data_IF_686035297769
#
_entry.id   IF_686035297769
#
_cell.length_a   1.000
_cell.length_b   1.000
_cell.length_c   1.000
_cell.angle_alpha   90.00
_cell.angle_beta   90.00
_cell.angle_gamma   90.00
#
_symmetry.space_group_name_H-M   'P 1'
#
loop_
_entity.id
_entity.type
_entity.pdbx_description
1 polymer ?
#
# COMPACT_ATOMS: atom_id res chain seq x y z
N UNK A 1 13.11 13.00 7.85
CA UNK A 1 11.29 12.27 7.62
C UNK A 1 11.91 11.08 7.13
N UNK A 2 11.42 10.02 8.03
CA UNK A 2 11.90 8.28 8.08
C UNK A 2 10.76 7.42 7.68
N UNK A 3 10.93 6.44 6.65
CA UNK A 3 9.97 5.77 6.74
C UNK A 3 9.91 4.45 7.43
N UNK A 4 9.09 4.49 8.14
CA UNK A 4 8.60 2.51 8.86
C UNK A 4 8.29 1.30 7.31
N UNK A 5 9.52 0.91 7.30
CA UNK A 5 9.33 -0.37 6.66
C UNK A 5 9.75 -1.23 6.82
N UNK A 6 8.63 -2.42 7.74
CA UNK A 6 9.05 -4.01 7.49
C UNK A 6 8.80 -4.68 6.18
N UNK A 7 10.32 -4.71 5.58
CA UNK A 7 10.30 -5.32 4.33
C UNK A 7 10.60 -6.76 4.93
N UNK A 8 9.23 -7.80 5.17
CA UNK A 8 9.26 -8.79 5.66
C UNK A 8 10.30 -9.55 4.19
N UNK A 9 11.21 -10.24 4.76
CA UNK A 9 12.13 -10.89 4.59
C UNK A 9 11.81 -12.03 2.99
N UNK A 10 10.69 -12.27 3.19
CA UNK A 10 9.69 -13.25 2.13
C UNK A 10 9.40 -12.25 0.60
N UNK A 11 9.59 -10.88 0.87
CA UNK A 11 9.09 -10.29 0.12
C UNK A 11 9.88 -10.29 -1.58
N UNK A 12 11.28 -10.46 -1.17
CA UNK A 12 11.71 -10.70 -2.73
C UNK A 12 12.50 -11.60 -2.77
N UNK A 13 12.27 -12.50 -2.57
CA UNK A 13 12.78 -13.96 -2.52
C UNK A 13 11.83 -14.38 -4.16
N UNK A 14 12.84 -14.04 -5.30
CA UNK A 14 12.43 -14.39 -6.62
C UNK A 14 13.11 -14.27 -7.90
N UNK A 15 14.37 -14.58 -7.61
CA UNK A 15 15.55 -13.72 -8.65
C UNK A 15 17.09 -13.99 -8.19
N UNK A 16 17.67 -14.64 -8.84
CA UNK A 16 18.97 -14.89 -8.60
C UNK A 16 19.78 -14.38 -7.46
N UNK A 17 21.32 -14.97 -7.14
CA UNK A 17 21.84 -14.52 -5.65
C UNK A 17 22.40 -13.09 -5.56
N UNK A 18 22.82 -12.19 -6.79
CA UNK A 18 22.56 -10.96 -7.06
C UNK A 18 21.78 -9.76 -6.43
N UNK A 19 20.28 -10.71 -6.18
CA UNK A 19 19.94 -9.34 -5.43
C UNK A 19 19.14 -9.77 -3.51
N UNK A 20 20.00 -11.25 -3.37
CA UNK A 20 20.05 -11.08 -2.02
C UNK A 20 21.43 -10.16 -1.23
N UNK A 21 22.25 -9.85 -2.09
CA UNK A 21 23.46 -9.03 -1.48
C UNK A 21 23.17 -8.05 -1.30
N UNK A 22 21.90 -7.27 -2.02
CA UNK A 22 21.11 -5.64 -1.68
C UNK A 22 21.03 -5.52 -0.72
N UNK A 23 20.47 -6.36 0.07
CA UNK A 23 18.92 -7.07 0.68
C UNK A 23 19.33 -6.91 1.94
N UNK A 24 20.58 -7.81 1.97
CA UNK A 24 21.58 -8.28 3.23
C UNK A 24 22.52 -7.08 4.46
N UNK A 25 22.47 -6.11 3.64
CA UNK A 25 23.47 -4.88 3.64
C UNK A 25 22.45 -4.14 4.85
N UNK A 26 21.00 -4.34 5.21
CA UNK A 26 19.96 -3.78 5.90
C UNK A 26 20.48 -4.38 7.24
N UNK A 27 20.97 -3.40 8.44
CA UNK A 27 21.68 -4.08 9.44
C UNK A 27 20.10 -3.78 10.28
N UNK A 28 19.46 -4.86 10.57
CA UNK A 28 17.96 -5.01 12.17
C UNK A 28 18.62 -3.87 12.95
N UNK A 29 17.40 -2.98 13.39
CA UNK A 29 17.83 -2.01 14.51
C UNK A 29 17.57 -2.79 15.86
N UNK A 30 17.39 -3.13 16.77
CA UNK A 30 17.46 -3.79 18.44
C UNK A 30 16.00 -3.97 18.61
N UNK A 31 14.78 -3.14 17.33
CA UNK A 31 13.83 -2.93 18.01
C UNK A 31 13.14 -3.83 16.80
N UNK A 32 13.60 -4.26 15.98
CA UNK A 32 13.05 -5.52 14.39
C UNK A 32 12.31 -4.16 13.38
N UNK A 33 12.26 -2.98 14.00
CA UNK A 33 11.60 -1.91 12.89
C UNK A 33 12.93 -0.97 12.47
N UNK A 34 12.47 -1.09 10.98
CA UNK A 34 13.92 -0.46 10.19
C UNK A 34 13.27 0.75 9.44
N UNK A 35 13.83 2.17 10.02
CA UNK A 35 13.44 3.45 9.89
C UNK A 35 14.58 3.37 8.41
N UNK A 36 13.50 3.58 7.31
CA UNK A 36 14.56 3.98 6.17
C UNK A 36 14.05 5.36 5.55
N UNK A 37 15.22 5.95 4.98
CA UNK A 37 15.14 7.59 4.75
C UNK A 37 15.10 7.21 3.43
N UNK A 38 13.64 8.14 3.08
CA UNK A 38 13.05 8.47 1.48
C UNK A 38 14.17 8.69 0.43
N UNK A 39 14.98 8.94 0.79
CA UNK A 39 16.07 8.82 -0.45
C UNK A 39 16.34 7.17 -0.72
N UNK A 40 17.26 6.54 0.59
CA UNK A 40 17.41 5.14 0.47
C UNK A 40 16.44 4.39 0.19
N UNK A 41 15.06 4.61 0.42
CA UNK A 41 13.84 4.02 -0.12
C UNK A 41 13.52 4.05 -1.81
N UNK A 42 14.01 5.30 -1.92
CA UNK A 42 14.05 5.52 -3.75
C UNK A 42 15.42 4.84 -4.69
N UNK A 43 16.57 5.18 -3.46
CA UNK A 43 17.76 4.54 -3.95
C UNK A 43 17.65 2.62 -4.39
N UNK A 44 16.75 2.23 -3.12
CA UNK A 44 16.68 0.95 -3.10
C UNK A 44 16.04 0.23 -4.38
N UNK A 45 14.52 0.91 -4.64
CA UNK A 45 14.03 1.00 -5.55
C UNK A 45 14.43 0.88 -6.95
N UNK A 46 15.22 2.06 -7.51
CA UNK A 46 16.40 2.07 -8.55
C UNK A 46 17.32 1.29 -8.77
N UNK A 47 17.89 0.50 -7.88
CA UNK A 47 18.59 -0.37 -8.07
C UNK A 47 18.28 -1.85 -8.35
N UNK A 48 17.16 -2.52 -7.38
CA UNK A 48 16.32 -2.75 -8.01
C UNK A 48 15.84 -2.81 -9.22
N UNK A 49 15.57 -2.03 -10.08
CA UNK A 49 14.71 -1.98 -11.43
C UNK A 49 15.79 -1.97 -12.36
N UNK A 50 16.73 -2.09 -11.91
CA UNK A 50 17.96 -2.07 -13.03
C UNK A 50 18.18 -3.71 -13.34
N UNK A 51 17.23 -4.59 -12.06
CA UNK A 51 17.55 -5.93 -12.33
C UNK A 51 16.21 -6.80 -12.89
N UNK A 52 14.82 -6.00 -12.58
CA UNK A 52 13.53 -6.13 -13.15
C UNK A 52 12.89 -5.35 -13.55
N UNK A 53 11.78 -5.09 -14.21
CA UNK A 53 10.74 -4.33 -14.69
C UNK A 53 9.77 -4.03 -13.68
N UNK A 54 9.49 -2.65 -13.78
CA UNK A 54 8.83 -1.75 -12.34
C UNK A 54 7.08 -3.40 -12.62
N UNK A 55 6.72 -3.31 -13.63
CA UNK A 55 5.64 -4.15 -13.82
C UNK A 55 5.88 -5.65 -12.73
N UNK A 56 7.48 -6.15 -12.99
CA UNK A 56 7.22 -7.34 -12.12
C UNK A 56 7.59 -7.51 -10.73
N UNK A 57 8.64 -6.09 -10.67
CA UNK A 57 8.24 -6.18 -8.73
C UNK A 57 6.94 -5.42 -8.70
N UNK A 58 6.53 -4.90 -8.96
CA UNK A 58 5.31 -4.23 -8.84
C UNK A 58 3.60 -5.60 -8.30
N UNK A 59 3.96 -5.89 -9.06
CA UNK A 59 2.98 -7.39 -9.00
C UNK A 59 3.36 -8.27 -7.93
N UNK A 60 4.97 -8.83 -7.54
CA UNK A 60 5.49 -9.49 -6.88
C UNK A 60 4.78 -8.76 -5.36
N UNK A 61 5.13 -7.60 -5.29
CA UNK A 61 5.19 -7.08 -4.19
C UNK A 61 3.62 -6.84 -3.40
N UNK A 62 3.19 -6.26 -4.38
CA UNK A 62 1.50 -6.27 -4.61
C UNK A 62 0.44 -8.13 -3.89
N UNK A 63 1.05 -8.95 -5.11
CA UNK A 63 0.53 -10.39 -4.45
C UNK A 63 0.75 -10.92 -3.24
N UNK A 64 2.24 -10.49 -2.42
CA UNK A 64 2.40 -10.89 -1.33
C UNK A 64 2.04 -9.93 -0.53
N UNK A 65 1.03 -9.01 -0.19
CA UNK A 65 0.94 -7.95 0.53
C UNK A 65 -0.16 -8.98 1.08
N UNK A 66 0.19 -8.51 2.67
CA UNK A 66 -0.63 -9.08 3.67
C UNK A 66 -0.32 -8.05 4.38
N UNK A 67 -1.89 -7.61 4.90
CA UNK A 67 -2.06 -6.28 5.99
C UNK A 67 -1.37 -6.51 7.10
N UNK A 68 -1.58 -7.79 7.91
CA UNK A 68 -0.96 -7.86 9.15
C UNK A 68 0.48 -8.12 9.45
N UNK A 69 1.33 -8.54 7.84
CA UNK A 69 2.98 -7.61 7.59
C UNK A 69 3.27 -5.91 8.07
N UNK A 70 2.27 -5.22 7.61
CA UNK A 70 2.47 -4.00 7.54
C UNK A 70 2.14 -3.25 9.36
N UNK A 71 3.22 -3.51 10.07
CA UNK A 71 3.64 -3.22 11.50
C UNK A 71 2.67 -3.12 12.22
N UNK A 72 2.06 -2.03 13.08
CA UNK A 72 1.36 -1.39 13.81
C UNK A 72 -0.32 -0.93 12.79
N UNK A 73 0.47 -0.46 12.17
CA UNK A 73 -0.23 0.40 11.05
C UNK A 73 -1.57 -0.73 10.62
N UNK A 74 -0.99 -1.97 10.05
CA UNK A 74 -1.73 -3.25 9.13
C UNK A 74 -2.38 -3.62 10.27
N UNK A 75 -1.98 -4.45 11.27
CA UNK A 75 -2.67 -5.42 12.35
C UNK A 75 -3.51 -4.05 12.79
N UNK A 76 -4.04 -2.72 13.29
CA UNK A 76 -4.96 -1.74 12.86
C UNK A 76 -6.27 -1.98 12.33
N UNK A 77 -5.67 -1.68 11.24
CA UNK A 77 -6.35 -2.16 9.76
C UNK A 77 -7.15 -3.10 9.65
N UNK A 78 -6.41 -4.37 10.31
CA UNK A 78 -6.72 -5.82 10.20
C UNK A 78 -7.86 -6.13 11.32
N UNK A 79 -7.42 -5.13 12.60
CA UNK A 79 -8.43 -5.80 13.46
C UNK A 79 -9.77 -4.37 13.67
N UNK A 80 -9.79 -3.59 12.80
CA UNK A 80 -10.68 -2.75 12.67
C UNK A 80 -11.97 -3.03 12.40
N UNK A 81 -13.64 -1.92 13.28
CA UNK A 81 -14.43 -2.25 13.18
C UNK A 81 -15.38 -2.85 12.10
N UNK A 82 -14.98 -1.96 10.99
CA UNK A 82 -15.82 -1.67 9.75
C UNK A 82 -14.47 -1.64 8.69
N UNK A 83 -14.88 -1.42 7.43
CA UNK A 83 -14.16 -0.92 6.54
C UNK A 83 -13.93 0.84 6.13
N UNK A 84 -15.16 1.31 7.05
CA UNK A 84 -14.90 2.87 6.98
C UNK A 84 -14.18 3.60 8.17
N UNK A 85 -13.72 2.27 9.25
CA UNK A 85 -12.56 2.62 10.27
C UNK A 85 -11.21 2.02 9.68
N UNK A 86 -11.53 1.48 8.67
CA UNK A 86 -10.06 0.80 8.38
C UNK A 86 -9.29 1.99 7.43
N UNK A 87 -10.15 2.21 6.58
CA UNK A 87 -10.21 3.47 5.37
C UNK A 87 -9.73 4.90 6.11
N UNK A 88 -10.11 5.35 7.48
CA UNK A 88 -10.18 6.14 8.35
C UNK A 88 -8.50 6.19 8.98
N UNK A 89 -8.46 4.82 9.05
CA UNK A 89 -6.68 4.95 9.91
C UNK A 89 -5.75 5.25 8.98
N UNK A 90 -6.14 4.58 7.49
CA UNK A 90 -5.45 4.29 6.40
C UNK A 90 -4.84 5.83 6.21
N UNK A 91 -5.75 6.73 6.15
CA UNK A 91 -5.70 8.41 6.20
C UNK A 91 -5.12 9.06 7.22
N UNK A 92 -5.33 8.57 8.12
CA UNK A 92 -5.01 9.39 9.29
C UNK A 92 -3.41 8.70 9.57
N UNK A 93 -2.86 7.71 9.33
CA UNK A 93 -1.37 6.93 9.87
C UNK A 93 -0.89 6.86 8.95
N UNK A 94 -1.27 6.56 7.79
CA UNK A 94 -0.28 5.86 6.51
C UNK A 94 0.96 6.93 6.20
N UNK A 95 1.34 8.10 6.29
CA UNK A 95 2.49 9.28 6.35
C UNK A 95 3.35 8.42 7.72
N UNK A 96 2.85 7.50 8.17
CA UNK A 96 4.17 7.28 9.66
C UNK A 96 4.59 6.15 8.42
N UNK A 97 3.88 5.02 7.67
CA UNK A 97 4.78 3.78 7.01
C UNK A 97 5.07 4.42 5.49
N UNK A 98 4.33 5.14 4.99
CA UNK A 98 4.46 5.60 3.59
C UNK A 98 4.33 7.35 3.56
N UNK A 99 4.81 7.71 3.79
CA UNK A 99 5.15 9.60 4.08
C UNK A 99 5.45 9.98 2.35
N UNK A 100 5.53 9.49 1.51
CA UNK A 100 5.95 9.76 0.05
C UNK A 100 4.21 10.03 -0.55
N UNK A 101 2.74 9.61 0.03
CA UNK A 101 2.09 9.69 -0.44
C UNK A 101 1.36 10.05 0.65
N UNK A 102 -0.05 11.01 0.55
CA UNK A 102 -1.23 11.35 1.42
C UNK A 102 -2.64 10.88 1.09
N UNK A 103 -3.13 10.16 2.08
CA UNK A 103 -4.79 10.02 1.40
C UNK A 103 -5.39 10.61 1.52
N UNK A 104 -6.65 10.92 0.97
CA UNK A 104 -7.55 11.69 1.82
C UNK A 104 -9.24 11.18 1.12
N UNK A 105 -10.17 11.36 1.87
CA UNK A 105 -11.37 10.50 1.53
C UNK A 105 -12.33 11.71 0.90
N UNK A 106 -13.33 11.36 0.15
CA UNK A 106 -14.17 12.37 -0.73
C UNK A 106 -15.29 11.39 -1.03
N UNK A 107 -16.75 11.72 -1.03
CA UNK A 107 -17.99 11.66 -1.47
C UNK A 107 -18.13 12.26 -2.51
N UNK A 108 -18.22 10.66 -3.68
CA UNK A 108 -18.10 11.18 -4.98
C UNK A 108 -19.77 11.29 -5.28
N UNK A 109 -20.52 10.27 -4.80
CA UNK A 109 -21.88 10.65 -5.06
C UNK A 109 -22.49 9.78 -3.90
N UNK A 110 -23.57 9.21 -4.19
CA UNK A 110 -24.77 8.77 -3.28
C UNK A 110 -24.60 7.50 -3.41
N UNK A 111 -23.85 6.71 -4.60
CA UNK A 111 -23.40 5.56 -4.49
C UNK A 111 -21.82 5.03 -3.91
N UNK A 112 -21.03 6.01 -4.42
CA UNK A 112 -19.53 5.80 -4.52
C UNK A 112 -18.89 6.84 -3.60
N UNK A 113 -18.07 6.91 -2.11
CA UNK A 113 -16.54 7.30 -2.19
C UNK A 113 -15.33 7.01 -2.47
N UNK A 114 -14.53 8.17 -2.55
CA UNK A 114 -13.03 8.21 -2.90
C UNK A 114 -12.50 7.50 -2.15
N UNK A 115 -11.14 7.38 -2.27
CA UNK A 115 -9.90 7.43 -1.67
C UNK A 115 -8.75 8.31 -2.58
N UNK A 116 -8.59 9.35 -2.60
CA UNK A 116 -7.54 9.71 -3.70
C UNK A 116 -6.07 10.22 -2.43
N UNK A 117 -5.09 10.10 -3.70
CA UNK A 117 -3.94 10.29 -3.30
C UNK A 117 -3.19 11.09 -3.83
N UNK A 118 -2.57 12.16 -3.36
CA UNK A 118 -1.73 13.19 -3.47
C UNK A 118 0.02 13.23 -2.84
N UNK A 119 0.70 13.78 -3.86
CA UNK A 119 2.45 13.59 -3.76
C UNK A 119 2.46 14.86 -2.28
N UNK A 120 3.49 14.12 -1.35
CA UNK A 120 3.79 15.26 -0.25
C UNK A 120 5.12 15.48 -0.53
N UNK A 121 6.04 14.77 -2.11
CA UNK A 121 7.55 15.22 -2.18
C UNK A 121 7.17 15.10 -3.74
N UNK A 122 8.15 16.20 -4.43
CA UNK A 122 8.35 16.13 -5.84
C UNK A 122 8.76 14.96 -6.39
N UNK A 123 8.50 13.99 -6.94
CA UNK A 123 8.75 12.83 -7.63
C UNK A 123 9.27 13.46 -9.54
N UNK A 124 10.48 13.27 -9.41
CA UNK A 124 11.45 13.54 -10.90
C UNK A 124 11.00 12.18 -11.51
N UNK A 125 11.70 11.21 -11.16
CA UNK A 125 11.71 10.31 -12.33
C UNK A 125 10.57 9.75 -12.58
N UNK A 126 10.29 9.38 -13.48
CA UNK A 126 8.89 8.83 -14.18
C UNK A 126 8.31 7.67 -13.63
N UNK A 127 9.52 6.64 -14.01
CA UNK A 127 9.18 5.21 -13.62
C UNK A 127 8.99 5.08 -12.46
N UNK A 128 9.80 5.78 -11.50
CA UNK A 128 9.90 5.57 -10.02
C UNK A 128 8.54 6.32 -9.24
N UNK A 129 8.07 7.40 -9.72
CA UNK A 129 6.88 8.18 -9.68
C UNK A 129 5.41 7.06 -10.12
N UNK A 130 5.41 6.43 -11.44
CA UNK A 130 4.66 5.51 -11.74
C UNK A 130 4.87 4.41 -10.63
N UNK A 131 5.62 3.90 -10.33
CA UNK A 131 5.57 2.54 -9.49
C UNK A 131 5.09 2.86 -7.68
N UNK A 132 5.62 3.81 -7.54
CA UNK A 132 5.26 4.78 -6.15
C UNK A 132 3.30 4.42 -6.02
N UNK A 133 2.74 5.32 -7.17
CA UNK A 133 1.41 5.69 -7.39
C UNK A 133 0.36 4.63 -7.53
N UNK A 134 0.88 3.14 -8.51
CA UNK A 134 0.11 2.10 -8.60
C UNK A 134 0.57 1.48 -7.36
N UNK A 135 1.91 1.10 -6.88
CA UNK A 135 1.72 0.40 -5.27
C UNK A 135 1.24 1.04 -4.35
N UNK A 136 0.67 2.61 -4.34
CA UNK A 136 -0.13 3.03 -2.85
C UNK A 136 -1.50 3.05 -3.62
N UNK A 137 -1.82 2.61 -4.71
CA UNK A 137 -3.11 2.54 -5.07
C UNK A 137 -3.79 0.72 -5.07
N UNK A 138 -2.42 0.16 -5.30
CA UNK A 138 -3.02 -1.52 -5.23
C UNK A 138 -2.92 -1.56 -3.50
N UNK A 139 -2.32 -1.33 -3.20
CA UNK A 139 -1.73 -2.10 -1.62
C UNK A 139 -3.24 -1.45 -0.69
N UNK A 140 -4.03 -0.61 -0.86
CA UNK A 140 -5.11 -0.14 0.20
C UNK A 140 -6.31 -1.13 -0.55
N UNK A 141 -6.38 -1.27 -1.74
CA UNK A 141 -7.30 -2.27 -2.26
C UNK A 141 -7.19 -3.82 -2.39
N UNK A 142 -6.20 -4.35 -1.99
CA UNK A 142 -5.62 -5.38 -1.50
C UNK A 142 -6.02 -5.68 0.08
N UNK A 143 -5.35 -4.63 0.67
CA UNK A 143 -5.63 -4.92 1.88
C UNK A 143 -6.97 -4.57 2.51
N UNK A 144 -8.41 -3.69 1.98
CA UNK A 144 -9.48 -3.90 2.28
C UNK A 144 -10.34 -4.99 1.76
N UNK A 145 -10.00 -5.32 0.54
CA UNK A 145 -10.36 -6.77 -0.10
C UNK A 145 -9.38 -7.77 1.13
N UNK A 146 -8.53 -8.02 1.48
CA UNK A 146 -8.40 -8.70 2.64
C UNK A 146 -9.14 -8.65 4.17
N UNK A 147 -9.79 -7.81 4.24
CA UNK A 147 -10.58 -7.32 5.43
C UNK A 147 -12.11 -7.91 5.07
N UNK A 148 -12.43 -7.43 3.86
CA UNK A 148 -13.68 -8.22 3.42
C UNK A 148 -13.99 -9.43 2.96
N UNK A 149 -13.02 -9.89 2.83
CA UNK A 149 -12.91 -11.76 2.90
C UNK A 149 -13.33 -12.04 1.05
N UNK A 150 -13.29 -10.52 0.26
CA UNK A 150 -13.47 -10.90 -1.06
C UNK A 150 -12.74 -9.58 -1.96
N UNK A 151 -12.97 -9.57 -2.86
CA UNK A 151 -12.79 -8.37 -3.92
C UNK A 151 -13.85 -7.80 -4.53
N UNK A 152 -14.13 -6.94 -3.76
CA UNK A 152 -14.92 -6.11 -3.80
C UNK A 152 -14.83 -4.74 -3.99
N UNK A 153 -13.79 -4.25 -3.71
CA UNK A 153 -13.32 -3.14 -4.09
C UNK A 153 -11.88 -3.49 -5.51
N UNK A 154 -12.75 -3.22 -6.38
CA UNK A 154 -12.46 -2.99 -8.10
C UNK A 154 -11.87 -2.08 -8.67
N UNK A 155 -12.46 -1.00 -8.24
CA UNK A 155 -12.39 0.36 -9.46
C UNK A 155 -10.82 1.10 -9.08
N UNK A 156 -10.05 1.29 -9.65
CA UNK A 156 -8.94 2.38 -9.73
C UNK A 156 -9.34 3.24 -11.12
N UNK A 157 -8.97 4.80 -10.94
CA UNK A 157 -8.48 6.10 -11.61
C UNK A 157 -6.90 6.20 -11.51
N UNK A 158 -6.48 6.60 -12.68
CA UNK A 158 -4.70 6.30 -12.52
C UNK A 158 -4.62 7.60 -13.47
N UNK A 159 -3.52 8.43 -12.50
CA UNK A 159 -3.05 9.36 -14.14
C UNK A 159 -2.31 8.48 -14.88
N UNK A 160 -1.95 9.12 -16.07
CA UNK A 160 -1.34 8.39 -17.02
C UNK A 160 -1.93 6.98 -17.49
N UNK A 161 -0.43 6.20 -18.37
CA UNK A 161 -0.86 4.76 -19.04
C UNK A 161 -0.31 4.19 -17.67
N UNK A 162 -1.30 3.00 -17.76
CA UNK A 162 -1.12 1.55 -17.02
C UNK A 162 0.37 1.56 -17.25
N UNK A 163 1.53 1.29 -16.25
CA UNK A 163 2.43 0.68 -16.63
C UNK A 163 3.01 -1.09 -16.71
N UNK A 164 1.58 -1.40 -16.32
CA UNK A 164 1.70 -3.30 -16.10
C UNK A 164 1.12 -3.95 -17.34
N UNK A 165 1.46 -4.14 -18.46
CA UNK A 165 0.77 -4.68 -19.58
C UNK A 165 0.40 -6.06 -19.18
N UNK A 166 -0.95 -6.12 -19.26
CA UNK A 166 -1.73 -7.37 -19.01
C UNK A 166 -2.28 -7.38 -17.57
N UNK A 167 -2.28 -6.55 -17.24
CA UNK A 167 -2.32 -6.28 -15.42
C UNK A 167 -3.96 -7.35 -15.17
N UNK A 168 -4.87 -7.59 -16.10
CA UNK A 168 -6.14 -8.64 -16.03
C UNK A 168 -5.26 -10.02 -15.98
N UNK A 169 -3.86 -10.35 -16.17
CA UNK A 169 -3.85 -11.45 -15.45
C UNK A 169 -3.38 -12.03 -14.56
N UNK A 170 -2.91 -10.52 -13.63
CA UNK A 170 -2.31 -10.95 -12.39
C UNK A 170 -3.94 -10.42 -11.29
N UNK A 171 -4.03 -9.48 -11.66
CA UNK A 171 -5.26 -8.98 -11.18
C UNK A 171 -6.65 -8.87 -11.94
N UNK A 172 -7.12 -10.42 -12.15
CA UNK A 172 -8.73 -10.15 -12.76
C UNK A 172 -9.90 -9.35 -12.35
N UNK A 173 -9.62 -9.17 -10.98
CA UNK A 173 -10.90 -8.40 -10.71
C UNK A 173 -10.73 -6.84 -10.36
N UNK A 174 -9.51 -6.11 -10.97
CA UNK A 174 -9.27 -5.05 -11.07
C UNK A 174 -10.03 -4.51 -12.74
N UNK A 175 -10.49 -3.32 -12.10
CA UNK A 175 -10.67 -2.31 -13.58
C UNK A 175 -9.94 -1.48 -13.07
N UNK A 176 -8.72 -1.27 -13.77
CA UNK A 176 -7.99 0.59 -13.55
C UNK A 176 -8.18 1.08 -15.00
N UNK A 177 -8.76 1.88 -14.71
CA UNK A 177 -9.17 3.47 -15.86
C UNK A 177 -7.83 4.35 -15.48
N UNK A 178 -6.83 4.18 -17.11
CA UNK A 178 -5.75 5.03 -17.01
C UNK A 178 -6.24 6.87 -17.96
N UNK A 179 -5.10 7.29 -17.83
CA UNK A 179 -5.12 8.89 -18.68
C UNK A 179 -6.78 9.48 -17.40
N UNK A 180 -6.49 9.37 -16.21
CA UNK A 180 -7.05 10.21 -15.99
C UNK A 180 -6.77 11.39 -14.87
N UNK A 181 -7.70 12.57 -14.65
CA UNK A 181 -7.04 13.50 -13.81
C UNK A 181 -6.13 12.98 -12.36
N UNK A 182 -6.80 12.34 -11.71
CA UNK A 182 -6.44 11.77 -10.34
C UNK A 182 -6.22 10.28 -10.24
N UNK A 183 -5.72 10.52 -9.33
CA UNK A 183 -5.22 8.45 -8.99
C UNK A 183 -6.29 8.68 -7.69
N UNK A 184 -6.93 7.85 -7.67
CA UNK A 184 -7.98 7.59 -7.03
C UNK A 184 -8.38 5.67 -6.67
N UNK A 185 -8.93 5.80 -6.24
CA UNK A 185 -9.80 4.02 -5.58
C UNK A 185 -11.20 4.43 -5.08
N UNK A 186 -12.12 3.79 -6.04
CA UNK A 186 -13.72 4.14 -5.76
C UNK A 186 -14.28 3.01 -5.02
N UNK A 187 -15.08 3.41 -3.65
CA UNK A 187 -14.97 2.25 -2.80
C UNK A 187 -17.01 2.48 -2.91
N UNK A 188 -17.50 1.60 -3.00
CA UNK A 188 -19.36 1.78 -2.76
C UNK A 188 -19.33 1.92 -1.46
N UNK A 189 -20.13 2.70 -1.16
CA UNK A 189 -20.74 3.45 0.47
C UNK A 189 -21.40 2.27 0.85
N UNK A 190 -21.91 1.17 0.33
CA UNK A 190 -22.77 -0.26 0.62
C UNK A 190 -21.36 -1.03 1.37
N UNK A 191 -20.48 -1.12 1.25
CA UNK A 191 -19.55 -1.49 1.84
C UNK A 191 -18.33 -1.02 3.47
N UNK A 192 -18.87 0.46 3.22
CA UNK A 192 -18.21 1.49 4.32
C UNK A 192 -18.53 0.43 6.03
N UNK A 193 -19.83 -0.22 5.63
CA UNK A 193 -20.55 -0.48 7.10
C UNK A 193 -20.34 -1.49 7.11
N UNK A 194 -19.65 -2.41 6.39
CA UNK A 194 -19.56 -4.17 6.42
C UNK A 194 -18.61 -4.05 7.20
N UNK A 195 -19.07 -4.65 8.67
CA UNK A 195 -18.34 -5.19 9.31
C UNK A 195 -17.30 -6.29 9.40
N UNK A 196 -15.85 -6.06 9.85
CA UNK A 196 -14.88 -7.03 9.54
C UNK A 196 -14.74 -8.14 10.68
N UNK A 197 -14.85 -9.66 9.91
CA UNK A 197 -14.41 -10.33 10.48
C UNK A 197 -13.49 -10.70 11.40
N UNK A 198 -12.43 -10.10 11.38
CA UNK A 198 -11.11 -10.32 12.36
C UNK A 198 -11.45 -8.89 13.39
N UNK A 199 -12.56 -8.58 13.48
CA UNK A 199 -12.73 -7.29 14.56
C UNK A 199 -12.45 -7.73 16.29
N UNK A 200 -10.93 -6.75 16.59
CA UNK A 200 -10.97 -7.59 17.47
C UNK A 200 -10.62 -6.11 18.51
N UNK A 201 -11.58 -5.77 19.77
CA UNK A 201 -11.45 -4.43 20.20
C UNK A 201 -9.89 -4.25 21.38
N UNK A 202 -9.61 -5.65 21.59
CA UNK A 202 -8.62 -5.54 22.48
C UNK A 202 -7.30 -5.18 21.63
N UNK A 203 -7.01 -5.95 20.52
CA UNK A 203 -5.70 -5.87 19.52
C UNK A 203 -5.96 -4.28 19.23
N UNK A 204 -7.09 -4.17 18.78
CA UNK A 204 -7.22 -2.72 18.43
C UNK A 204 -6.89 -1.82 19.19
N UNK A 205 -7.19 -1.46 20.08
CA UNK A 205 -6.65 -0.40 21.45
C UNK A 205 -5.63 -0.75 21.86
N UNK A 206 -4.85 -1.62 22.04
CA UNK A 206 -3.73 -1.99 21.66
C UNK A 206 -2.80 -1.23 20.85
N UNK A 207 -2.88 -1.55 19.68
CA UNK A 207 -2.52 -0.88 18.43
C UNK A 207 -2.65 0.33 18.28
N UNK A 208 -3.55 0.77 18.34
CA UNK A 208 -3.94 2.42 18.53
C UNK A 208 -2.91 3.30 19.39
N UNK A 209 -2.59 2.50 20.81
CA UNK A 209 -2.07 3.18 21.41
C UNK A 209 -0.79 3.46 20.98
N UNK A 210 -0.40 2.17 20.61
CA UNK A 210 1.21 1.82 19.96
C UNK A 210 1.61 2.85 18.92
N UNK A 211 0.56 3.00 17.89
CA UNK A 211 0.83 3.72 16.64
C UNK A 211 0.79 5.33 16.86
N UNK A 212 -0.26 5.90 18.02
CA UNK A 212 0.02 7.24 18.91
C UNK A 212 0.96 7.89 19.61
N UNK A 213 2.35 6.31 19.73
CA UNK A 213 3.22 7.04 20.35
C UNK A 213 4.78 7.52 19.15
N UNK A 214 4.34 7.14 18.18
CA UNK A 214 5.48 6.98 16.59
C UNK A 214 5.04 8.76 16.44
#
# INVERSE_FOLDING_TARGET
>A
MAIACEVGSSAIYGGEQSQENIIYNFRYSKNNQKIIEIDDYIHIIIEVLKHTTADNLLINLVKKYKLSSHGYLGLLGYCSYDIKSAIDLIVKYSHIEWPIVKYSVAVLNEEYSIIEIHDTIPLINHDIKYFIYLKSLLSPVVALNDILGENLITDISFVGECPIKDYKKHFNYLNIKTNCESNLIKVKRTLLNNINSNYNEHTFKMMLNEIQKL
#
